data_IF_940156994345
#
_entry.id   IF_940156994345
#
_cell.length_a   1.000
_cell.length_b   1.000
_cell.length_c   1.000
_cell.angle_alpha   90.00
_cell.angle_beta   90.00
_cell.angle_gamma   90.00
#
_symmetry.space_group_name_H-M   'P 1'
#
loop_
_entity.id
_entity.type
_entity.pdbx_description
1 polymer ?
#
# COMPACT_ATOMS: atom_id res chain seq x y z
N UNK A 1 -1.26 16.01 -14.00
CA UNK A 1 -0.82 14.47 -13.64
C UNK A 1 -0.27 14.09 -14.09
N UNK A 2 0.56 13.79 -15.03
CA UNK A 2 2.22 13.34 -15.47
C UNK A 2 3.24 13.26 -14.39
N UNK A 3 3.27 14.84 -13.99
CA UNK A 3 4.32 14.83 -12.35
C UNK A 3 3.33 14.29 -11.42
N UNK A 4 2.28 14.12 -11.22
CA UNK A 4 1.65 13.34 -9.54
C UNK A 4 2.29 12.15 -9.70
N UNK A 5 1.99 11.32 -10.52
CA UNK A 5 2.04 9.88 -11.09
C UNK A 5 3.69 9.48 -10.41
N UNK A 6 4.48 10.54 -11.33
CA UNK A 6 5.81 9.97 -10.99
C UNK A 6 6.74 10.29 -9.38
N UNK A 7 6.16 11.18 -9.10
CA UNK A 7 5.83 11.91 -7.65
C UNK A 7 5.43 10.53 -6.50
N UNK A 8 4.62 10.47 -7.08
CA UNK A 8 3.49 8.90 -6.46
C UNK A 8 4.86 7.76 -6.46
N UNK A 9 5.24 7.51 -7.37
CA UNK A 9 6.31 6.44 -7.68
C UNK A 9 7.29 6.37 -6.92
N UNK A 10 8.13 7.73 -6.94
CA UNK A 10 9.47 8.11 -6.68
C UNK A 10 8.76 7.76 -4.46
N UNK A 11 7.77 8.34 -4.28
CA UNK A 11 7.79 8.30 -2.71
C UNK A 11 7.57 7.06 -2.36
N UNK A 12 6.75 6.67 -3.25
CA UNK A 12 6.66 4.77 -3.15
C UNK A 12 7.98 3.82 -3.09
N UNK A 13 9.14 4.23 -4.12
CA UNK A 13 9.90 3.83 -4.01
C UNK A 13 10.94 4.74 -2.67
N UNK A 14 10.95 6.01 -2.19
CA UNK A 14 11.76 5.95 -1.09
C UNK A 14 11.11 5.54 -0.12
N UNK A 15 10.29 5.03 0.08
CA UNK A 15 9.79 4.66 1.37
C UNK A 15 10.09 2.76 1.30
N UNK A 16 9.75 2.05 0.14
CA UNK A 16 10.61 1.35 0.08
C UNK A 16 12.10 0.70 0.24
N UNK A 17 12.45 1.43 -0.38
CA UNK A 17 14.25 1.05 -0.43
C UNK A 17 14.44 0.78 0.98
N UNK A 18 14.28 1.97 2.06
CA UNK A 18 15.54 2.02 3.30
C UNK A 18 14.50 0.42 3.96
N UNK A 19 13.26 0.14 3.70
CA UNK A 19 12.82 -0.31 4.38
C UNK A 19 13.36 -1.94 4.22
N UNK A 20 13.03 -2.10 2.59
CA UNK A 20 13.63 -3.72 2.07
C UNK A 20 15.36 -3.34 2.26
N UNK A 21 15.98 -2.86 2.52
CA UNK A 21 17.54 -2.82 2.88
C UNK A 21 17.44 -3.24 4.57
N UNK A 22 16.80 -3.00 5.56
CA UNK A 22 16.57 -2.75 6.76
C UNK A 22 16.08 -4.61 6.78
N UNK A 23 15.19 -5.20 6.51
CA UNK A 23 14.87 -6.14 6.43
C UNK A 23 16.05 -7.27 5.85
N UNK A 24 16.71 -6.52 4.24
CA UNK A 24 17.73 -7.62 4.03
C UNK A 24 18.68 -7.82 5.09
N UNK A 25 19.03 -6.56 5.99
CA UNK A 25 20.05 -6.41 6.81
C UNK A 25 20.03 -7.54 7.81
N UNK A 26 18.74 -7.08 8.60
CA UNK A 26 18.07 -8.62 9.24
C UNK A 26 18.34 -9.69 9.23
N UNK A 27 18.02 -10.20 8.09
CA UNK A 27 17.73 -11.79 7.51
C UNK A 27 18.92 -12.27 6.85
N UNK A 28 19.95 -11.46 6.68
CA UNK A 28 21.37 -11.77 6.36
C UNK A 28 22.00 -12.61 5.27
N UNK A 29 21.35 -12.38 3.94
CA UNK A 29 21.71 -12.95 2.88
C UNK A 29 22.35 -12.12 1.90
N UNK A 30 23.26 -11.95 1.49
CA UNK A 30 24.44 -11.18 0.33
C UNK A 30 24.10 -11.34 -0.73
N UNK A 31 23.71 -12.92 -1.16
CA UNK A 31 23.87 -13.05 -2.83
C UNK A 31 22.33 -13.86 -3.64
N UNK A 32 21.59 -13.26 -2.60
CA UNK A 32 20.54 -13.42 -2.96
C UNK A 32 19.72 -11.78 -3.60
N UNK A 33 20.08 -10.62 -2.97
CA UNK A 33 19.65 -9.55 -2.56
C UNK A 33 19.64 -8.59 -3.80
N UNK A 34 20.16 -8.89 -4.90
CA UNK A 34 19.73 -7.86 -5.85
C UNK A 34 18.19 -8.10 -6.61
N UNK A 35 17.89 -9.16 -7.36
CA UNK A 35 16.80 -9.48 -7.75
C UNK A 35 15.12 -9.36 -6.55
N UNK A 36 15.80 -9.66 -5.19
CA UNK A 36 14.66 -9.31 -4.24
C UNK A 36 14.66 -7.91 -4.04
N UNK A 37 15.67 -7.30 -4.07
CA UNK A 37 15.68 -5.65 -3.79
C UNK A 37 15.37 -5.01 -4.65
N UNK A 38 15.70 -5.16 -6.53
CA UNK A 38 14.92 -5.03 -7.43
C UNK A 38 13.34 -5.41 -7.40
N UNK A 39 12.36 -6.27 -7.03
CA UNK A 39 11.33 -6.97 -7.06
C UNK A 39 10.90 -5.75 -6.05
N UNK A 40 11.18 -5.64 -4.98
CA UNK A 40 10.61 -4.73 -4.21
C UNK A 40 10.63 -3.69 -3.93
N UNK A 41 11.59 -3.01 -4.94
CA UNK A 41 11.85 -1.95 -5.31
C UNK A 41 10.91 -1.51 -6.46
N UNK A 42 10.61 -2.10 -7.28
CA UNK A 42 9.11 -2.08 -8.31
C UNK A 42 7.92 -2.04 -7.61
N UNK A 43 8.53 -2.82 -6.86
CA UNK A 43 6.47 -3.43 -6.49
C UNK A 43 6.26 -2.45 -5.17
N UNK A 44 7.14 -1.24 -4.44
CA UNK A 44 7.12 -0.46 -3.86
C UNK A 44 6.46 1.36 -5.06
N UNK A 45 7.26 1.36 -5.71
CA UNK A 45 7.01 2.37 -7.05
C UNK A 45 5.33 1.98 -7.30
N UNK A 46 4.88 0.90 -7.66
CA UNK A 46 3.60 0.50 -7.75
C UNK A 46 2.33 0.70 -6.83
N UNK A 47 3.00 0.41 -5.63
CA UNK A 47 1.87 1.02 -4.38
C UNK A 47 1.54 2.48 -4.52
N UNK A 48 2.68 3.22 -4.89
CA UNK A 48 2.82 4.58 -4.46
C UNK A 48 1.99 5.20 -5.68
N UNK A 49 2.36 4.65 -7.23
CA UNK A 49 1.61 4.89 -7.45
C UNK A 49 -0.06 4.51 -8.05
N UNK A 50 -0.61 3.19 -7.64
CA UNK A 50 -1.94 3.07 -7.19
C UNK A 50 -2.56 3.89 -6.08
N UNK A 51 -1.87 4.11 -4.79
CA UNK A 51 -2.34 4.81 -3.98
C UNK A 51 -2.53 6.40 -4.79
N UNK A 52 -1.99 7.12 -5.48
CA UNK A 52 -2.23 8.53 -5.97
C UNK A 52 -3.20 8.00 -6.87
N UNK A 53 -3.48 7.21 -7.85
CA UNK A 53 -4.35 7.17 -8.90
C UNK A 53 -5.96 6.81 -8.44
N UNK A 54 -5.93 5.49 -7.10
CA UNK A 54 -7.15 5.69 -6.09
C UNK A 54 -7.42 6.84 -4.97
N UNK A 55 -6.72 7.46 -4.57
CA UNK A 55 -6.60 8.91 -3.98
C UNK A 55 -6.88 9.91 -4.79
N UNK A 56 -6.56 9.67 -6.19
CA UNK A 56 -6.59 11.10 -6.84
C UNK A 56 -8.40 11.80 -6.79
N UNK A 57 -8.64 13.00 -5.82
CA UNK A 57 -9.60 13.84 -5.79
C UNK A 57 -10.69 14.35 -7.00
N UNK A 58 -9.78 13.54 -7.90
CA UNK A 58 -11.21 13.46 -9.48
C UNK A 58 -12.08 12.29 -9.25
N UNK A 59 -11.20 11.17 -8.65
CA UNK A 59 -12.40 9.65 -8.71
C UNK A 59 -13.81 10.26 -8.01
N UNK A 60 -14.59 9.98 -8.67
CA UNK A 60 -16.25 10.68 -8.05
C UNK A 60 -16.15 9.09 -7.42
N UNK A 61 -15.60 8.17 -6.73
CA UNK A 61 -15.60 6.88 -6.13
C UNK A 61 -15.95 7.02 -4.80
N UNK A 62 -16.95 6.57 -4.18
CA UNK A 62 -17.26 6.25 -2.70
C UNK A 62 -16.03 5.61 -2.20
N UNK A 63 -15.59 6.44 -0.82
CA UNK A 63 -14.13 6.42 -0.50
C UNK A 63 -13.91 4.49 0.26
N UNK A 64 -15.08 3.73 0.65
CA UNK A 64 -15.33 1.98 0.66
C UNK A 64 -14.80 1.64 -0.94
N UNK A 65 -14.91 1.76 -2.31
CA UNK A 65 -15.10 1.64 -2.95
C UNK A 65 -13.31 1.58 -3.41
N UNK A 66 -12.74 2.83 -3.18
CA UNK A 66 -11.42 3.47 -3.57
C UNK A 66 -10.35 2.21 -2.55
N UNK A 67 -11.19 2.47 -1.43
CA UNK A 67 -10.28 1.43 -0.35
C UNK A 67 -10.17 -0.46 -0.34
N UNK A 68 -11.74 -0.76 -1.09
CA UNK A 68 -11.75 -2.18 -1.50
C UNK A 68 -10.21 -2.42 -2.89
N UNK A 69 -10.71 -1.58 -4.01
CA UNK A 69 -9.62 -1.42 -4.97
C UNK A 69 -8.28 -1.29 -4.76
N UNK A 70 -8.30 -0.15 -3.61
CA UNK A 70 -6.48 -0.17 -3.31
C UNK A 70 -6.12 -1.48 -2.69
N UNK A 71 -6.57 -2.52 -1.72
CA UNK A 71 -6.73 -3.68 -1.29
C UNK A 71 -6.13 -4.70 -1.87
N UNK A 72 -7.08 -4.38 -3.20
CA UNK A 72 -7.00 -5.96 -4.54
C UNK A 72 -5.77 -5.46 -4.78
N UNK A 73 -5.74 -4.02 -5.65
CA UNK A 73 -4.49 -3.72 -6.32
C UNK A 73 -3.26 -3.99 -5.42
N UNK A 74 -2.71 -3.49 -4.05
CA UNK A 74 -2.00 -3.82 -3.80
C UNK A 74 -1.93 -5.75 -2.83
N UNK A 75 -2.79 -6.49 -3.00
CA UNK A 75 -2.69 -7.62 -3.00
C UNK A 75 -1.71 -8.14 -4.78
N UNK A 76 -2.79 -7.87 -5.20
CA UNK A 76 -2.03 -8.26 -6.27
C UNK A 76 -0.63 -8.04 -7.00
N UNK A 77 -0.22 -6.53 -6.39
CA UNK A 77 1.44 -6.54 -6.65
C UNK A 77 2.08 -6.76 -5.21
N UNK A 78 1.66 -7.43 -4.42
CA UNK A 78 2.62 -8.38 -3.12
C UNK A 78 2.70 -9.77 -3.68
N UNK A 79 1.99 -10.11 -4.39
CA UNK A 79 1.47 -11.56 -4.79
C UNK A 79 2.55 -11.79 -6.11
N UNK A 80 2.82 -10.97 -6.72
CA UNK A 80 3.21 -10.99 -8.08
C UNK A 80 4.64 -10.80 -7.92
N UNK A 81 5.02 -10.01 -6.37
CA UNK A 81 6.43 -10.65 -5.89
C UNK A 81 6.87 -10.86 -5.45
N UNK A 82 6.27 -11.95 -4.67
CA UNK A 82 6.25 -12.72 -3.85
C UNK A 82 6.27 -13.96 -5.06
N UNK A 83 6.12 -14.14 -6.02
CA UNK A 83 6.17 -15.00 -7.06
C UNK A 83 7.70 -14.96 -7.40
N UNK A 84 7.93 -14.06 -7.86
CA UNK A 84 9.06 -13.49 -8.80
C UNK A 84 9.95 -13.17 -7.78
N UNK A 85 9.97 -13.47 -6.49
CA UNK A 85 10.90 -13.77 -5.83
C UNK A 85 11.21 -15.13 -5.30
N UNK A 86 10.48 -16.78 -6.02
CA UNK A 86 10.02 -17.46 -5.32
C UNK A 86 9.80 -17.84 -4.30
N UNK A 87 9.14 -16.80 -2.91
CA UNK A 87 9.24 -17.02 -2.00
C UNK A 87 7.35 -18.22 -1.87
N UNK A 88 6.69 -17.95 -2.92
CA UNK A 88 5.88 -19.10 -2.85
C UNK A 88 5.50 -19.39 -4.61
N UNK A 89 5.01 -21.16 -4.81
CA UNK A 89 4.97 -21.59 -6.20
C UNK A 89 3.51 -21.40 -6.71
N UNK A 90 2.71 -20.84 -5.73
CA UNK A 90 1.27 -20.78 -6.26
C UNK A 90 0.30 -19.60 -5.77
N UNK A 91 -0.45 -19.07 -6.64
CA UNK A 91 -1.48 -18.32 -5.83
C UNK A 91 -1.98 -18.54 -4.45
N UNK A 92 -2.07 -20.55 -4.17
CA UNK A 92 -2.88 -21.10 -3.39
C UNK A 92 -1.96 -20.90 -2.31
N UNK A 93 -0.62 -20.62 -2.45
CA UNK A 93 0.08 -20.62 -1.01
C UNK A 93 -0.30 -19.31 -0.16
N UNK A 94 -0.53 -18.29 -0.81
CA UNK A 94 -0.47 -16.91 -0.54
C UNK A 94 -2.04 -16.47 0.60
N UNK A 95 -2.96 -17.90 0.23
CA UNK A 95 -4.27 -17.81 0.62
C UNK A 95 -3.96 -17.85 2.44
N UNK A 96 -3.59 -18.84 3.04
CA UNK A 96 -3.09 -18.22 4.62
C UNK A 96 -2.73 -16.92 5.26
N UNK A 97 -2.14 -16.69 4.19
CA UNK A 97 -1.15 -14.92 4.80
C UNK A 97 -2.23 -13.62 4.31
N UNK A 98 -3.24 -14.33 3.11
CA UNK A 98 -4.28 -13.19 2.84
C UNK A 98 -4.90 -12.92 3.75
N UNK A 99 -5.17 -13.91 4.59
CA UNK A 99 -6.44 -13.71 5.76
C UNK A 99 -6.02 -12.82 6.97
N UNK A 100 -4.75 -12.82 7.53
CA UNK A 100 -4.40 -11.62 8.60
C UNK A 100 -3.97 -10.63 7.87
N UNK A 101 -3.87 -10.15 6.50
CA UNK A 101 -3.86 -9.30 5.94
C UNK A 101 -5.10 -8.61 5.83
N UNK A 102 -6.37 -9.10 5.77
CA UNK A 102 -7.40 -8.65 5.57
C UNK A 102 -7.69 -7.84 7.08
N UNK A 103 -7.18 -8.70 7.99
CA UNK A 103 -7.50 -8.41 9.35
C UNK A 103 -7.21 -6.85 9.42
N UNK A 104 -5.83 -7.15 9.39
CA UNK A 104 -4.71 -5.71 9.36
C UNK A 104 -5.32 -4.42 8.58
N UNK A 105 -6.04 -4.80 7.14
CA UNK A 105 -6.50 -3.92 6.48
C UNK A 105 -8.09 -2.74 7.04
N UNK A 106 -8.65 -4.20 7.26
CA UNK A 106 -10.21 -3.77 7.60
C UNK A 106 -9.97 -2.77 9.35
N UNK A 107 -9.01 -3.38 9.96
CA UNK A 107 -8.74 -2.43 11.28
C UNK A 107 -8.14 -1.02 10.71
N UNK A 108 -6.83 -0.96 10.12
CA UNK A 108 -6.76 0.43 9.50
C UNK A 108 -7.19 1.44 8.75
N UNK A 109 -8.46 0.67 8.00
CA UNK A 109 -9.37 1.09 7.53
C UNK A 109 -10.86 1.68 8.34
N UNK A 110 -10.66 1.09 9.44
CA UNK A 110 -11.54 1.20 10.56
C UNK A 110 -11.08 2.58 10.99
N UNK A 111 -10.35 2.98 11.73
CA UNK A 111 -9.52 3.66 12.17
C UNK A 111 -9.43 5.16 11.18
N UNK A 112 -9.07 4.87 10.07
CA UNK A 112 -9.51 5.79 9.28
C UNK A 112 -10.66 6.47 9.06
N UNK A 113 -11.46 5.78 9.15
CA UNK A 113 -12.63 6.39 8.89
C UNK A 113 -13.33 6.65 10.37
N UNK A 114 -12.67 6.58 11.32
CA UNK A 114 -13.18 6.83 12.82
C UNK A 114 -12.59 7.99 12.79
N UNK A 115 -11.35 8.65 12.54
CA UNK A 115 -10.90 9.88 12.27
C UNK A 115 -11.26 10.62 11.44
N UNK A 116 -11.90 10.06 10.54
CA UNK A 116 -11.98 11.31 9.35
C UNK A 116 -13.61 11.83 10.16
N UNK A 117 -14.39 10.94 10.80
CA UNK A 117 -15.44 11.44 10.96
C UNK A 117 -15.48 12.09 12.42
N UNK A 118 -14.37 12.10 13.27
CA UNK A 118 -14.09 13.29 14.54
C UNK A 118 -13.63 14.33 14.10
N UNK A 119 -13.06 13.75 12.73
CA UNK A 119 -12.43 15.82 12.27
C UNK A 119 -13.77 16.49 11.28
N UNK A 120 -14.25 15.66 11.06
CA UNK A 120 -15.77 16.25 10.16
C UNK A 120 -16.59 16.73 11.50
N UNK A 121 -16.95 16.28 12.80
CA UNK A 121 -17.38 16.73 13.95
C UNK A 121 -16.85 17.70 14.23
N UNK A 122 -15.01 18.37 14.44
CA UNK A 122 -14.83 19.24 14.53
C UNK A 122 -14.44 20.63 13.84
N UNK A 123 -14.77 19.92 12.78
CA UNK A 123 -14.92 21.15 11.76
C UNK A 123 -16.51 21.57 12.36
N UNK A 124 -17.21 20.79 11.89
CA UNK A 124 -18.89 21.17 11.74
C UNK A 124 -19.04 22.63 13.18
N UNK A 125 -18.20 21.64 14.28
CA UNK A 125 -18.34 22.29 15.49
C UNK A 125 -17.96 23.80 15.23
N UNK A 126 -16.54 24.04 14.83
CA UNK A 126 -16.00 25.25 14.74
C UNK A 126 -16.47 26.19 13.65
N UNK A 127 -17.28 25.90 12.79
CA UNK A 127 -18.54 26.54 11.98
C UNK A 127 -19.60 27.02 12.29
N UNK A 128 -20.27 26.06 13.21
CA UNK A 128 -21.57 26.49 14.23
C UNK A 128 -21.39 27.75 15.08
N UNK A 129 -20.09 27.72 15.68
CA UNK A 129 -19.44 28.69 16.81
C UNK A 129 -19.25 30.02 16.25
N UNK A 130 -19.45 29.91 14.40
CA UNK A 130 -19.29 31.36 13.99
C UNK A 130 -20.10 32.62 13.55
#
# INVERSE_FOLDING_TARGET
>A
MKKTYVLGAITGMGFGFPVTLLCMSLFGGYNVIVQEFLVWMVASALYGLLSVILFDRKNDLPQMAVLGLHFVGVTAITIAAALLNGYVSSFADVLPILIPTLVIYVVITGVCAFLNKKTEKQINKALDEK
#
